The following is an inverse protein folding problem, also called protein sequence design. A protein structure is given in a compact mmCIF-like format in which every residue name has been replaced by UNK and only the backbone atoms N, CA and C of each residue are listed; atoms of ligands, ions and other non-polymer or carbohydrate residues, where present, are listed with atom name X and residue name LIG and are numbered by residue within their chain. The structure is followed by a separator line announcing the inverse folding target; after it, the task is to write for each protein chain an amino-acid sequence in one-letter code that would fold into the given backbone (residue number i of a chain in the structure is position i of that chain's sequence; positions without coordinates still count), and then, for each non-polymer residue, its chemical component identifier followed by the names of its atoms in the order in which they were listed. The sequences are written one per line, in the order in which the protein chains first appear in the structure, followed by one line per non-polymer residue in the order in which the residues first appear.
data_IF_903529592817
#
_entry.id   IF_903529592817
#
_cell.length_a   1.000
_cell.length_b   1.000
_cell.length_c   1.000
_cell.angle_alpha   90.00
_cell.angle_beta   90.00
_cell.angle_gamma   90.00
#
_symmetry.space_group_name_H-M   'P 1'
#
loop_
_entity.id
_entity.type
_entity.pdbx_description
1 polymer ?
#
# COMPACT_ATOMS: atom_id res chain seq x y z
N UNK A 1 3.05 -12.21 2.50
CA UNK A 1 2.44 -11.11 1.94
C UNK A 1 1.80 -11.30 1.11
N UNK A 2 0.34 -10.44 1.20
CA UNK A 2 -0.75 -10.53 -0.24
C UNK A 2 -1.06 -9.32 -1.16
N UNK A 3 -0.99 -9.31 -1.89
CA UNK A 3 -1.46 -7.88 -2.48
C UNK A 3 -2.45 -7.14 -2.14
N UNK A 4 -2.90 -6.16 -1.52
CA UNK A 4 -4.36 -5.01 -1.00
C UNK A 4 -3.51 -5.53 0.69
N UNK A 5 -3.03 -6.12 1.39
CA UNK A 5 -2.60 -6.37 2.66
C UNK A 5 -2.60 -4.69 2.67
N UNK A 6 -2.76 -4.07 4.29
CA UNK A 6 -2.59 -3.31 5.08
C UNK A 6 -1.37 -3.52 6.09
N UNK A 7 -0.59 -2.70 6.55
CA UNK A 7 0.40 -3.45 7.45
C UNK A 7 0.47 -2.07 7.96
N UNK A 8 0.90 -2.35 9.38
CA UNK A 8 1.76 -1.12 10.26
C UNK A 8 3.07 -1.49 10.78
N UNK A 9 3.87 -0.92 10.49
CA UNK A 9 5.43 -1.28 10.44
C UNK A 9 5.38 -0.93 12.41
N UNK A 10 6.31 -0.85 12.96
CA UNK A 10 6.98 -0.59 14.30
C UNK A 10 7.21 0.45 14.16
N UNK A 11 7.75 1.40 13.34
CA UNK A 11 7.58 3.21 13.55
C UNK A 11 6.60 3.91 12.91
N UNK A 12 4.95 3.35 12.92
CA UNK A 12 3.50 3.36 12.95
C UNK A 12 3.34 4.25 11.74
N UNK A 13 4.09 3.86 10.60
CA UNK A 13 3.90 3.79 8.71
C UNK A 13 3.05 2.78 8.69
N UNK A 14 1.70 3.37 8.20
CA UNK A 14 0.90 2.25 7.66
C UNK A 14 1.64 2.10 6.19
N UNK A 15 1.18 0.62 5.37
CA UNK A 15 1.81 0.27 3.93
C UNK A 15 0.38 -0.77 3.32
N UNK A 16 0.65 -0.42 2.43
CA UNK A 16 -0.46 -0.81 1.58
C UNK A 16 0.21 -1.66 0.29
N UNK A 17 0.36 -2.80 0.41
CA UNK A 17 0.75 -4.24 -0.51
C UNK A 17 0.71 -3.95 -1.97
N UNK A 18 1.62 -3.85 -2.53
CA UNK A 18 1.03 -3.40 -4.22
C UNK A 18 1.84 -4.77 -5.16
N UNK A 19 2.56 -5.36 -4.07
CA UNK A 19 3.67 -6.84 -5.07
C UNK A 19 2.66 -7.74 -5.22
N UNK A 20 3.18 -8.64 -6.28
CA UNK A 20 2.30 -9.80 -5.90
C UNK A 20 2.53 -10.61 -4.96
N UNK A 21 1.72 -11.59 -4.38
CA UNK A 21 1.42 -12.65 -3.16
C UNK A 21 3.15 -13.35 -2.99
N UNK A 22 3.95 -13.79 -2.22
CA UNK A 22 5.09 -14.45 -2.43
C UNK A 22 6.16 -14.01 -2.87
N UNK A 23 6.42 -13.00 -3.52
CA UNK A 23 7.21 -11.87 -3.76
C UNK A 23 8.90 -11.85 -2.35
N UNK A 24 7.60 -11.66 -1.21
CA UNK A 24 8.35 -11.59 0.03
C UNK A 24 9.02 -12.62 0.51
N UNK A 25 8.58 -14.20 0.08
CA UNK A 25 9.44 -15.26 0.51
C UNK A 25 10.48 -15.56 -0.74
N UNK A 26 10.38 -15.46 -2.15
CA UNK A 26 10.98 -15.53 -3.09
C UNK A 26 12.23 -14.40 -2.51
N UNK A 27 11.84 -12.97 -2.59
CA UNK A 27 13.23 -12.11 -2.62
C UNK A 27 12.98 -11.48 -1.56
N UNK A 28 12.89 -11.49 -0.27
CA UNK A 28 12.76 -10.47 1.11
C UNK A 28 12.85 -9.12 0.69
N UNK A 29 11.59 -9.00 -0.17
CA UNK A 29 11.06 -7.55 -0.66
C UNK A 29 9.75 -7.40 -0.42
N UNK A 30 9.19 -6.32 -0.30
CA UNK A 30 7.59 -5.68 -0.64
C UNK A 30 8.01 -4.67 -1.53
N UNK A 31 7.23 -4.65 -2.79
CA UNK A 31 6.44 -3.39 -3.03
C UNK A 31 5.10 -2.73 -2.76
N UNK A 32 5.45 -1.51 -1.49
CA UNK A 32 4.19 -1.20 -1.27
C UNK A 32 4.25 0.13 -1.20
N UNK A 33 2.71 1.06 -1.43
CA UNK A 33 2.52 2.19 -1.03
C UNK A 33 2.84 2.59 0.67
N UNK A 34 3.29 3.97 0.92
CA UNK A 34 3.58 4.38 2.05
C UNK A 34 2.24 4.89 2.34
N UNK A 35 1.37 4.95 3.09
CA UNK A 35 0.37 5.87 3.30
C UNK A 35 0.56 6.82 4.26
N UNK A 36 -0.53 7.52 3.44
CA UNK A 36 -1.09 9.39 4.19
C UNK A 36 -1.59 8.94 4.92
N UNK A 37 -2.03 9.66 6.77
CA UNK A 37 -3.37 9.99 7.48
C UNK A 37 -4.09 10.18 6.30
N UNK A 38 -5.85 9.99 6.89
CA UNK A 38 -6.80 10.55 5.88
C UNK A 38 -6.87 12.37 5.89
N UNK A 39 -7.81 12.17 4.98
CA UNK A 39 -7.49 13.68 4.61
C UNK A 39 -6.64 14.74 4.34
N UNK A 40 -5.27 14.26 4.30
CA UNK A 40 -4.44 14.84 3.48
C UNK A 40 -3.90 15.13 2.62
N UNK A 41 -4.28 14.18 1.50
CA UNK A 41 -4.68 14.45 0.07
C UNK A 41 -5.82 13.94 -0.51
N UNK A 42 -6.49 15.04 -1.45
CA UNK A 42 -7.71 14.51 -1.88
C UNK A 42 -8.18 13.78 -2.27
N UNK A 43 -9.23 13.02 -3.13
CA UNK A 43 -8.92 12.00 -3.73
C UNK A 43 -8.90 12.21 -5.23
N UNK A 44 -8.03 11.98 -5.86
CA UNK A 44 -7.44 11.85 -7.56
C UNK A 44 -7.31 10.89 -8.90
N UNK A 45 -6.85 11.44 -9.71
CA UNK A 45 -6.05 10.17 -10.08
C UNK A 45 -4.67 9.77 -9.78
N UNK A 46 -3.97 10.49 -9.22
CA UNK A 46 -2.48 10.11 -8.58
C UNK A 46 -2.93 9.77 -7.35
N UNK A 47 -4.26 9.89 -6.19
CA UNK A 47 -4.01 9.83 -5.00
C UNK A 47 -5.49 9.09 -4.81
N UNK A 48 -5.33 7.79 -3.96
CA UNK A 48 -6.64 7.35 -3.61
C UNK A 48 -6.84 7.18 -2.00
N UNK A 49 -7.74 7.58 -1.87
CA UNK A 49 -8.46 7.15 -0.39
C UNK A 49 -8.53 6.01 0.01
N UNK A 50 -8.71 5.96 1.27
CA UNK A 50 -8.68 4.01 1.93
C UNK A 50 -9.93 4.33 2.86
N UNK A 51 -11.03 3.84 2.70
CA UNK A 51 -11.57 3.75 3.81
C UNK A 51 -11.33 2.56 4.97
N UNK A 52 -11.48 1.63 3.98
CA UNK A 52 -11.43 -0.14 4.53
C UNK A 52 -9.88 -0.76 4.48
N UNK A 53 -9.10 -0.82 5.23
CA UNK A 53 -9.42 -1.45 6.48
C UNK A 53 -9.20 -0.39 7.64
N UNK A 54 -8.00 0.90 7.25
CA UNK A 54 -8.29 1.59 7.82
C UNK A 54 -8.26 2.91 7.21
N UNK A 55 -8.58 4.25 7.67
CA UNK A 55 -8.82 5.32 7.00
C UNK A 55 -7.38 6.20 6.45
N UNK A 56 -6.77 6.19 5.23
CA UNK A 56 -5.08 6.85 4.73
C UNK A 56 -6.03 7.14 3.69
N UNK A 57 -4.88 7.59 3.22
CA UNK A 57 -4.33 7.80 1.74
C UNK A 57 -3.43 7.24 0.71
N UNK A 58 -3.46 6.58 -0.22
CA UNK A 58 -2.54 6.02 -0.80
C UNK A 58 -1.78 6.82 -1.87
N UNK A 59 -1.06 7.35 -1.85
CA UNK A 59 -0.29 8.32 -3.14
C UNK A 59 0.53 7.23 -3.73
N UNK A 60 -0.01 7.35 -5.04
CA UNK A 60 1.11 6.69 -5.94
C UNK A 60 2.19 7.09 -6.29
N UNK A 61 3.11 8.20 -5.97
CA UNK A 61 4.09 8.42 -5.98
C UNK A 61 4.82 8.19 -5.26
N UNK A 62 4.65 7.58 -3.35
CA UNK A 62 5.18 7.06 -2.94
C UNK A 62 5.06 5.66 -2.83
N UNK A 63 5.68 5.11 -4.38
CA UNK A 63 5.78 3.38 -3.81
C UNK A 63 7.13 3.32 -3.37
N UNK A 64 7.60 2.64 -2.93
CA UNK A 64 8.70 1.70 -2.28
C UNK A 64 9.24 0.46 -1.82
N UNK A 65 10.21 -0.29 -2.36
CA UNK A 65 10.68 -1.32 -2.45
C UNK A 65 11.29 -1.14 -0.45
N UNK A 66 10.27 -2.08 0.03
CA UNK A 66 11.27 -2.24 1.69
C UNK A 66 11.66 -3.96 1.91
N UNK A 67 12.35 -3.50 3.05
CA UNK A 67 12.66 -5.24 3.46
C UNK A 67 11.78 -6.10 4.00
N UNK A 68 11.40 -6.54 3.22
CA UNK A 68 10.53 -8.22 4.28
C UNK A 68 10.51 -8.30 5.76
N UNK A 69 11.59 -8.01 6.45
CA UNK A 69 12.86 -8.21 7.55
C UNK A 69 11.39 -7.29 8.70
N UNK A 70 11.16 -6.11 7.95
CA UNK A 70 10.76 -4.72 8.74
C UNK A 70 9.02 -4.82 8.55
N UNK A 71 8.94 -6.13 8.21
CA UNK A 71 7.54 -6.45 8.56
C UNK A 71 7.70 -7.66 9.79
N UNK A 72 8.57 -8.15 10.43
CA UNK A 72 8.42 -9.02 11.31
C UNK A 72 7.47 -8.91 12.51
N UNK A 73 7.54 -7.68 13.08
CA UNK A 73 6.75 -7.14 14.26
C UNK A 73 5.83 -6.17 13.75
N UNK A 74 5.52 -5.94 12.64
CA UNK A 74 4.01 -5.20 12.22
C UNK A 74 3.03 -5.80 12.14
N UNK A 75 1.96 -4.85 12.63
CA UNK A 75 0.51 -5.46 12.75
C UNK A 75 -0.68 -5.66 11.26
N UNK A 76 -0.80 -6.93 10.69
CA UNK A 76 -1.73 -6.53 9.73
C UNK A 76 -3.17 -6.01 10.66
N UNK A 77 -3.29 -5.00 9.57
CA UNK A 77 -4.47 -4.32 9.94
C UNK A 77 -5.91 -5.16 8.91
N UNK A 78 -5.97 -5.79 8.15
CA UNK A 78 -6.59 -6.17 6.88
C UNK A 78 -6.55 -5.88 5.60
N UNK A 79 -7.38 -6.84 4.57
CA UNK A 79 -6.71 -6.30 2.82
C UNK A 79 -8.07 -5.31 2.29
N UNK A 80 -7.45 -3.72 1.44
CA UNK A 80 -8.42 -3.37 1.33
C UNK A 80 -9.40 -4.20 0.19
N UNK A 81 -10.51 -3.14 -0.18
CA UNK A 81 -11.42 -3.78 -0.72
C UNK A 81 -10.88 -3.78 -2.08
N UNK A 82 -11.68 -4.46 -3.20
CA UNK A 82 -10.85 -4.94 -4.74
C UNK A 82 -11.47 -3.07 -5.36
N UNK A 83 -12.60 -2.68 -5.33
CA UNK A 83 -12.65 -1.36 -5.75
C UNK A 83 -11.41 -0.62 -5.28
N UNK A 84 -11.19 -0.42 -4.09
CA UNK A 84 -9.70 0.30 -3.97
C UNK A 84 -8.74 0.07 -4.19
N UNK A 85 -8.92 -1.27 -4.68
CA UNK A 85 -7.19 -2.01 -5.30
C UNK A 85 -7.49 -1.51 -6.68
N UNK A 86 -8.71 -1.27 -7.50
CA UNK A 86 -8.20 -1.12 -9.06
C UNK A 86 -8.09 0.45 -9.33
N UNK A 87 -8.62 1.58 -7.96
CA UNK A 87 -8.64 2.58 -8.22
C UNK A 87 -6.74 3.10 -7.96
N UNK A 88 -6.33 2.29 -6.86
CA UNK A 88 -4.57 2.23 -6.70
C UNK A 88 -3.93 1.67 -7.82
N UNK A 89 -4.52 0.59 -9.03
CA UNK A 89 -3.93 -0.22 -10.03
C UNK A 89 -3.87 1.21 -11.18
N UNK A 90 -5.22 2.06 -11.01
CA UNK A 90 -4.91 2.80 -12.30
C UNK A 90 -3.92 4.31 -12.14
N UNK A 91 -4.38 4.66 -10.87
CA UNK A 91 -3.07 5.74 -9.98
C UNK A 91 -1.31 5.19 -10.36
N UNK A 92 -1.64 3.99 -10.27
CA UNK A 92 0.02 3.25 -10.45
C UNK A 92 0.49 2.89 -11.75
N UNK A 93 -0.38 2.73 -12.38
CA UNK A 93 -0.45 2.80 -14.40
C UNK A 93 -0.24 4.50 -14.63
N UNK A 94 -1.05 5.62 -14.05
CA UNK A 94 -0.89 7.13 -14.45
C UNK A 94 0.73 7.64 -14.21
N UNK A 95 0.97 6.86 -12.95
CA UNK A 95 2.28 7.81 -12.50
C UNK A 95 3.10 7.17 -13.23
N UNK A 96 3.45 5.83 -13.80
CA UNK A 96 4.36 4.71 -14.26
C UNK A 96 4.34 5.03 -15.87
N UNK A 97 3.16 5.89 -16.23
CA UNK A 97 3.06 5.76 -18.22
C UNK A 97 2.72 4.45 -18.39
N UNK A 98 2.06 3.68 -18.08
CA UNK A 98 1.57 2.60 -17.82
C UNK A 98 -0.13 1.94 -18.64
#
# INVERSE_FOLDING_TARGET
MKRGDVWTLPDDRHVLVVSLSGLDEAYGAVLGLVLHPAGRYPDTAMSVVIDTPIPATAVAVNLQQLRSTRFAEAAHRGTAEAATMARVDQALRAVLDL
#
